data_IF_279407775675
#
_entry.id   IF_279407775675
#
_cell.length_a   1.000
_cell.length_b   1.000
_cell.length_c   1.000
_cell.angle_alpha   90.00
_cell.angle_beta   90.00
_cell.angle_gamma   90.00
#
_symmetry.space_group_name_H-M   'P 1'
#
loop_
_entity.id
_entity.type
_entity.pdbx_description
1 polymer ?
#
# COMPACT_ATOMS: atom_id res chain seq x y z
N UNK A 1 -3.70 -16.30 14.94
CA UNK A 1 -1.82 -15.93 15.25
C UNK A 1 -2.10 -16.73 16.72
N UNK A 2 -1.98 -15.89 17.69
CA UNK A 2 -2.51 -16.48 19.44
C UNK A 2 -2.90 -18.03 19.08
N UNK A 3 -4.09 -18.15 19.24
CA UNK A 3 -4.52 -19.86 19.00
C UNK A 3 -3.62 -20.95 18.47
N UNK A 4 -3.20 -20.14 16.86
CA UNK A 4 -2.55 -21.50 16.41
C UNK A 4 -1.41 -22.26 16.91
N UNK A 5 -0.12 -20.24 16.87
CA UNK A 5 1.13 -20.69 17.59
C UNK A 5 1.20 -21.35 19.21
N UNK A 6 0.14 -20.71 19.82
CA UNK A 6 0.44 -21.39 21.11
C UNK A 6 -1.41 -22.17 21.47
N UNK A 7 -1.39 -23.11 20.16
CA UNK A 7 -2.01 -24.25 20.69
C UNK A 7 -1.98 -25.41 21.19
N UNK A 8 -0.66 -25.45 21.55
CA UNK A 8 0.04 -27.17 22.33
C UNK A 8 0.05 -26.04 23.88
N UNK A 9 0.18 -25.07 24.32
CA UNK A 9 0.66 -24.28 25.48
C UNK A 9 -0.61 -23.97 25.98
N UNK A 10 -1.87 -23.82 24.79
CA UNK A 10 -3.18 -23.54 25.88
C UNK A 10 -4.31 -24.66 26.53
N UNK A 11 -4.87 -23.82 27.35
CA UNK A 11 -5.59 -25.19 27.79
C UNK A 11 -6.62 -25.67 26.98
N UNK A 12 -7.46 -26.95 27.15
CA UNK A 12 -8.74 -27.47 26.45
C UNK A 12 -10.07 -26.33 26.49
N UNK A 13 -9.91 -25.96 27.22
CA UNK A 13 -10.90 -25.03 27.48
C UNK A 13 -10.83 -23.27 26.88
N UNK A 14 -9.57 -23.05 27.05
CA UNK A 14 -8.99 -21.69 26.24
C UNK A 14 -8.99 -21.91 24.92
N UNK A 15 -8.66 -22.96 24.33
CA UNK A 15 -9.05 -23.39 23.04
C UNK A 15 -10.14 -23.42 22.52
N UNK A 16 -11.37 -24.34 23.28
CA UNK A 16 -12.52 -24.12 22.40
C UNK A 16 -13.14 -22.47 23.32
N UNK A 17 -12.94 -21.81 23.75
CA UNK A 17 -13.17 -20.35 24.05
C UNK A 17 -12.64 -19.34 23.00
N UNK A 18 -11.50 -19.27 22.61
CA UNK A 18 -11.11 -18.52 21.35
C UNK A 18 -11.02 -19.17 20.32
N UNK A 19 -12.01 -20.63 19.84
CA UNK A 19 -12.40 -21.16 18.65
C UNK A 19 -13.40 -20.54 18.44
N UNK A 20 -14.16 -20.87 19.39
CA UNK A 20 -15.49 -20.20 19.63
C UNK A 20 -15.46 -18.94 19.09
N UNK A 21 -14.83 -18.03 19.93
CA UNK A 21 -14.59 -16.43 19.05
C UNK A 21 -14.26 -16.02 17.78
N UNK A 22 -13.39 -16.76 17.16
CA UNK A 22 -13.00 -16.90 15.70
C UNK A 22 -14.11 -16.97 15.24
N UNK A 23 -15.11 -18.01 15.30
CA UNK A 23 -15.98 -18.21 14.76
C UNK A 23 -17.18 -17.35 14.61
N UNK A 24 -17.67 -16.74 15.88
CA UNK A 24 -18.62 -16.00 16.45
C UNK A 24 -18.54 -14.74 16.15
N UNK A 25 -17.37 -14.43 16.33
CA UNK A 25 -17.18 -12.59 16.48
C UNK A 25 -16.26 -12.53 15.40
N UNK A 26 -15.74 -13.30 14.52
CA UNK A 26 -15.00 -13.02 12.91
C UNK A 26 -15.77 -14.15 11.79
N UNK A 27 -15.68 -15.00 11.40
CA UNK A 27 -16.12 -15.77 10.47
C UNK A 27 -17.89 -15.36 10.18
N UNK A 28 -18.31 -15.75 11.24
CA UNK A 28 -19.95 -15.38 11.42
C UNK A 28 -20.61 -14.28 10.96
N UNK A 29 -19.69 -12.91 11.15
CA UNK A 29 -20.38 -11.93 11.34
C UNK A 29 -19.89 -11.19 10.03
N UNK A 30 -18.92 -12.04 9.24
CA UNK A 30 -18.14 -11.59 8.12
C UNK A 30 -19.02 -12.05 6.42
N UNK A 31 -20.20 -13.02 7.61
CA UNK A 31 -21.17 -13.63 6.70
C UNK A 31 -22.37 -13.48 6.58
N UNK A 32 -22.62 -12.33 7.17
CA UNK A 32 -23.89 -11.40 7.24
C UNK A 32 -24.14 -10.47 6.68
N UNK A 33 -24.76 -10.53 5.45
CA UNK A 33 -24.95 -9.27 4.34
C UNK A 33 -24.50 -8.13 4.60
N UNK A 34 -24.66 -7.31 5.87
CA UNK A 34 -24.79 -6.39 5.94
C UNK A 34 -23.14 -6.01 6.46
N UNK A 35 -22.38 -6.63 6.75
CA UNK A 35 -21.27 -6.85 6.87
C UNK A 35 -20.29 -6.86 5.34
N UNK A 36 -20.91 -7.58 4.60
CA UNK A 36 -19.98 -7.75 3.16
C UNK A 36 -19.83 -6.62 2.28
N UNK A 37 -19.64 -5.46 2.55
CA UNK A 37 -19.33 -4.56 1.76
C UNK A 37 -18.05 -4.43 1.20
N UNK A 38 -16.91 -5.20 1.89
CA UNK A 38 -15.65 -5.19 1.89
C UNK A 38 -15.36 -6.15 0.70
N UNK A 39 -15.74 -6.85 0.33
CA UNK A 39 -15.93 -7.92 -0.61
C UNK A 39 -16.05 -7.68 -1.81
N UNK A 40 -16.19 -6.32 -2.25
CA UNK A 40 -17.16 -5.90 -3.44
C UNK A 40 -16.24 -4.28 -3.98
N UNK A 41 -15.62 -3.94 -3.31
CA UNK A 41 -14.79 -2.54 -2.98
C UNK A 41 -13.56 -3.09 -3.92
N UNK A 42 -12.54 -2.42 -4.50
CA UNK A 42 -11.59 -2.25 -5.40
C UNK A 42 -10.07 -1.56 -4.17
N UNK A 43 -10.33 -1.67 -3.00
CA UNK A 43 -9.52 -0.53 -2.39
C UNK A 43 -8.40 -1.72 -1.19
N UNK A 44 -7.82 -1.22 -0.56
CA UNK A 44 -7.12 -1.65 0.58
C UNK A 44 -8.37 -2.57 1.34
N UNK A 45 -9.37 -2.16 1.83
CA UNK A 45 -10.53 -2.75 2.63
C UNK A 45 -10.71 -4.04 2.36
N UNK A 46 -10.92 -4.06 0.76
CA UNK A 46 -10.99 -6.08 0.62
C UNK A 46 -9.95 -6.71 0.85
N UNK A 47 -8.62 -6.33 0.88
CA UNK A 47 -7.18 -7.22 1.15
C UNK A 47 -7.02 -7.36 2.99
N UNK A 48 -7.45 -6.26 2.92
CA UNK A 48 -7.07 -6.40 4.81
C UNK A 48 -7.98 -7.63 5.07
N UNK A 49 -9.49 -7.20 5.00
CA UNK A 49 -9.94 -7.72 5.62
C UNK A 49 -10.43 -9.19 4.95
N UNK A 50 -10.30 -9.27 3.65
CA UNK A 50 -10.21 -10.63 3.27
C UNK A 50 -8.58 -11.28 4.17
N UNK A 51 -7.66 -11.06 3.94
CA UNK A 51 -7.03 -11.73 4.76
C UNK A 51 -6.89 -12.12 6.35
N UNK A 52 -7.57 -10.89 6.83
CA UNK A 52 -7.75 -10.99 8.68
C UNK A 52 -8.60 -12.21 8.60
N UNK A 53 -10.05 -12.20 7.71
CA UNK A 53 -10.79 -13.23 7.83
C UNK A 53 -10.13 -14.57 7.40
N UNK A 54 -9.37 -14.65 6.62
CA UNK A 54 -9.09 -16.06 6.21
C UNK A 54 -7.76 -16.35 7.12
N UNK A 55 -6.98 -15.90 7.79
CA UNK A 55 -6.11 -15.96 8.85
C UNK A 55 -7.14 -16.59 9.98
N UNK A 56 -7.98 -16.13 10.35
CA UNK A 56 -8.64 -16.59 11.14
C UNK A 56 -9.69 -18.10 10.66
N UNK A 57 -10.17 -18.46 9.74
CA UNK A 57 -10.68 -19.76 9.08
C UNK A 57 -9.57 -20.51 8.93
N UNK A 58 -8.18 -20.48 8.71
CA UNK A 58 -6.97 -21.17 8.56
C UNK A 58 -6.51 -21.81 9.93
N UNK A 59 -6.44 -20.93 11.17
CA UNK A 59 -6.42 -21.17 12.39
C UNK A 59 -7.20 -22.41 12.68
N UNK A 60 -8.70 -22.63 12.35
CA UNK A 60 -9.57 -23.48 12.83
C UNK A 60 -9.88 -24.57 12.06
N UNK A 61 -9.10 -24.52 10.85
CA UNK A 61 -9.02 -25.55 9.59
C UNK A 61 -9.27 -27.08 9.80
N UNK A 62 -8.58 -27.48 10.71
CA UNK A 62 -8.21 -29.14 11.32
C UNK A 62 -10.02 -28.98 11.79
N UNK A 63 -10.56 -28.30 12.83
CA UNK A 63 -11.42 -28.35 13.58
C UNK A 63 -13.07 -28.09 12.33
N UNK A 64 -12.38 -27.25 11.88
CA UNK A 64 -13.52 -26.69 10.65
C UNK A 64 -13.40 -26.53 9.58
N UNK A 65 -12.92 -27.61 9.18
CA UNK A 65 -12.62 -27.86 7.53
C UNK A 65 -13.44 -27.28 6.50
N UNK A 66 -15.30 -27.81 6.51
CA UNK A 66 -15.93 -26.86 5.05
C UNK A 66 -16.04 -25.61 5.65
N UNK A 67 -16.15 -25.16 6.71
CA UNK A 67 -16.12 -23.59 7.41
C UNK A 67 -15.25 -22.69 6.47
N UNK A 68 -13.62 -23.02 7.21
CA UNK A 68 -12.68 -22.95 6.48
C UNK A 68 -12.36 -22.50 5.12
N UNK A 69 -12.77 -23.90 4.49
CA UNK A 69 -12.27 -23.66 3.09
C UNK A 69 -13.44 -22.85 2.17
N UNK A 70 -14.32 -22.59 2.65
CA UNK A 70 -15.61 -21.83 2.02
C UNK A 70 -15.20 -20.42 2.32
N UNK A 71 -14.45 -20.21 3.66
CA UNK A 71 -13.81 -18.81 3.71
C UNK A 71 -12.80 -18.09 2.78
N UNK A 72 -11.98 -19.24 3.00
CA UNK A 72 -10.37 -19.00 2.18
C UNK A 72 -10.74 -19.10 0.71
N UNK A 73 -11.77 -20.06 -0.02
CA UNK A 73 -12.28 -19.66 -1.51
C UNK A 73 -13.05 -18.81 -1.77
N UNK A 74 -13.73 -17.95 -0.57
CA UNK A 74 -14.86 -16.70 -0.75
C UNK A 74 -13.21 -15.82 -1.10
N UNK A 75 -12.49 -15.80 0.38
CA UNK A 75 -11.21 -14.39 0.12
C UNK A 75 -10.08 -14.41 -1.59
N UNK A 76 -9.83 -15.55 -1.81
CA UNK A 76 -8.89 -16.40 -3.18
C UNK A 76 -10.36 -15.36 -4.03
N UNK A 77 -11.43 -15.34 -4.23
CA UNK A 77 -12.34 -15.08 -5.62
C UNK A 77 -12.18 -13.39 -4.92
N UNK A 78 -12.22 -12.51 -4.11
CA UNK A 78 -12.81 -11.49 -3.95
C UNK A 78 -11.71 -10.82 -4.11
N UNK A 79 -10.42 -11.21 -3.39
CA UNK A 79 -9.29 -10.17 -3.67
C UNK A 79 -8.60 -10.24 -5.05
N UNK A 80 -8.86 -10.75 -6.03
CA UNK A 80 -8.44 -10.24 -7.34
C UNK A 80 -9.15 -8.91 -7.48
N UNK A 81 -10.33 -8.17 -6.71
CA UNK A 81 -10.88 -7.18 -7.40
C UNK A 81 -10.00 -6.21 -6.85
N UNK A 82 -9.14 -6.03 -6.11
CA UNK A 82 -8.55 -4.69 -5.86
C UNK A 82 -7.53 -5.25 -6.30
N UNK A 83 -6.77 -6.69 -6.62
CA UNK A 83 -5.35 -7.13 -7.23
C UNK A 83 -5.25 -6.76 -8.92
N UNK A 84 -6.66 -6.16 -9.61
CA UNK A 84 -6.73 -5.63 -10.87
C UNK A 84 -6.38 -4.15 -11.13
N UNK A 85 -6.36 -3.35 -10.00
CA UNK A 85 -5.92 -2.31 -9.77
C UNK A 85 -4.27 -1.68 -9.80
N UNK A 86 -3.16 -2.33 -9.73
CA UNK A 86 -2.05 -3.05 -9.62
C UNK A 86 -1.25 -2.90 -11.54
N UNK A 87 -2.94 -3.14 -12.07
CA UNK A 87 -2.06 -3.09 -13.51
C UNK A 87 -2.44 -1.53 -14.37
N UNK A 88 -1.25 -1.16 -14.98
CA UNK A 88 -0.67 -2.41 -15.80
C UNK A 88 0.99 -2.54 -15.18
N UNK A 89 1.33 -1.56 -14.52
CA UNK A 89 2.86 -1.48 -14.19
C UNK A 89 3.12 -1.49 -12.69
N UNK A 90 2.20 -1.46 -11.70
CA UNK A 90 2.44 -1.90 -10.52
C UNK A 90 1.88 -0.60 -9.57
N UNK A 91 1.22 0.31 -9.96
CA UNK A 91 1.38 1.86 -9.17
C UNK A 91 -0.46 1.19 -8.58
N UNK A 92 0.15 1.96 -7.02
CA UNK A 92 -0.78 1.94 -6.32
C UNK A 92 -1.79 3.17 -6.24
N UNK A 93 -3.19 2.97 -6.80
CA UNK A 93 -4.04 4.49 -6.79
C UNK A 93 -4.18 4.81 -5.50
N UNK A 94 -4.12 4.02 -4.08
CA UNK A 94 -4.07 5.15 -2.90
C UNK A 94 -3.00 5.76 -3.09
N UNK A 95 -1.74 5.23 -3.12
CA UNK A 95 -1.18 6.00 -2.78
C UNK A 95 0.45 4.89 -1.91
N UNK A 96 1.46 6.12 -1.16
CA UNK A 96 2.35 5.08 -0.72
C UNK A 96 1.82 4.75 0.90
N UNK A 97 1.72 5.32 1.95
CA UNK A 97 0.81 4.35 2.97
C UNK A 97 -0.24 3.18 2.90
N UNK A 98 -0.90 3.70 1.78
CA UNK A 98 -2.06 2.86 1.58
C UNK A 98 -1.82 1.22 0.98
N UNK A 99 -0.08 1.66 0.00
CA UNK A 99 0.38 0.52 -0.44
C UNK A 99 0.78 -0.41 0.66
N UNK A 100 1.38 0.01 1.82
CA UNK A 100 2.04 -0.91 3.00
C UNK A 100 0.90 -1.08 3.37
N UNK A 101 -0.47 -0.77 3.77
CA UNK A 101 -1.50 -0.94 4.29
C UNK A 101 -1.97 -2.16 3.24
N UNK A 102 -2.33 -1.75 1.87
CA UNK A 102 -3.48 -3.21 1.40
C UNK A 102 -2.28 -4.62 0.72
N UNK A 103 -1.10 -4.05 0.29
CA UNK A 103 -0.08 -5.02 -0.64
C UNK A 103 0.71 -5.99 0.56
N UNK A 104 0.48 -5.33 1.99
CA UNK A 104 1.33 -6.04 2.93
C UNK A 104 0.00 -7.23 3.48
N UNK A 105 -1.08 -6.99 3.66
CA UNK A 105 -2.03 -7.91 4.08
C UNK A 105 -2.37 -8.81 2.66
N UNK A 106 -2.11 -8.52 1.43
CA UNK A 106 -2.30 -9.14 0.18
C UNK A 106 -1.18 -10.03 0.49
N UNK A 107 0.01 -9.73 0.85
CA UNK A 107 1.10 -10.44 0.80
C UNK A 107 0.76 -11.77 2.07
N UNK A 108 0.86 -11.13 3.14
CA UNK A 108 0.05 -11.72 3.97
C UNK A 108 -0.53 -13.29 3.56
N UNK A 109 -1.76 -13.13 2.99
CA UNK A 109 -2.98 -14.12 2.39
C UNK A 109 -2.29 -14.85 1.21
N UNK A 110 -1.58 -14.33 0.57
CA UNK A 110 -0.65 -14.95 -0.26
C UNK A 110 0.03 -15.94 0.08
N UNK A 111 0.90 -15.73 1.02
CA UNK A 111 2.22 -16.23 1.43
C UNK A 111 1.57 -17.54 2.38
N UNK A 112 0.19 -17.35 2.96
CA UNK A 112 -0.40 -18.34 4.10
C UNK A 112 -1.43 -19.34 3.14
N UNK A 113 -1.65 -18.95 1.73
CA UNK A 113 -2.25 -19.75 0.70
C UNK A 113 -1.09 -20.87 0.18
N UNK A 114 -0.05 -20.44 -0.12
CA UNK A 114 1.39 -20.82 -0.45
C UNK A 114 1.71 -21.98 0.68
N UNK A 115 1.57 -21.71 1.81
CA UNK A 115 2.10 -22.51 3.15
C UNK A 115 1.18 -23.35 3.25
N UNK A 116 -0.21 -23.61 3.00
CA UNK A 116 -1.53 -24.63 3.40
C UNK A 116 -1.57 -25.29 2.08
N UNK A 117 -1.69 -24.97 0.93
CA UNK A 117 -1.93 -25.54 -0.17
C UNK A 117 -0.82 -25.72 -1.24
N UNK A 118 0.58 -24.84 -0.89
CA UNK A 118 1.51 -25.10 -1.86
C UNK A 118 1.89 -24.49 -2.98
N UNK A 119 0.51 -23.52 -3.26
CA UNK A 119 -0.32 -22.56 -4.25
C UNK A 119 -0.47 -21.66 -3.79
N UNK A 120 -0.36 -20.19 -4.65
CA UNK A 120 -1.16 -18.68 -4.31
C UNK A 120 -2.06 -19.08 -5.24
N UNK A 121 -2.63 -19.82 -5.98
CA UNK A 121 -4.27 -19.51 -7.11
C UNK A 121 -4.19 -18.90 -7.91
N UNK A 122 -2.43 -18.42 -8.37
CA UNK A 122 -2.33 -17.56 -9.41
C UNK A 122 -2.19 -15.87 -9.27
N UNK A 123 -2.56 -15.65 -7.91
CA UNK A 123 -2.46 -14.82 -7.59
C UNK A 123 -1.44 -13.40 -8.23
N UNK A 124 -0.16 -14.25 -7.38
CA UNK A 124 1.25 -13.19 -7.19
C UNK A 124 1.11 -13.00 -9.16
N UNK A 125 0.52 -14.20 -10.20
CA UNK A 125 0.48 -13.58 -11.43
C UNK A 125 -0.23 -12.81 -12.22
N UNK A 126 -0.88 -12.19 -11.45
CA UNK A 126 -1.57 -10.97 -11.75
C UNK A 126 -1.21 -10.35 -12.19
N UNK A 127 -1.66 -8.98 -13.32
CA UNK A 127 -0.69 -8.39 -14.02
C UNK A 127 -0.39 -6.17 -12.76
N UNK A 128 0.57 -6.28 -12.69
CA UNK A 128 1.35 -5.74 -12.30
C UNK A 128 1.35 -6.23 -10.61
N UNK A 129 1.26 -6.75 -9.99
CA UNK A 129 1.15 -7.34 -8.86
C UNK A 129 2.80 -7.61 -8.25
N UNK A 130 3.56 -8.50 -9.15
CA UNK A 130 4.74 -8.39 -8.64
C UNK A 130 5.72 -7.20 -8.88
N UNK A 131 5.23 -6.23 -9.95
CA UNK A 131 5.66 -4.96 -10.39
C UNK A 131 5.85 -3.80 -9.51
N UNK A 132 4.74 -4.27 -8.44
CA UNK A 132 4.64 -3.00 -7.75
C UNK A 132 5.29 -2.72 -6.54
N UNK A 133 6.42 -3.48 -6.27
CA UNK A 133 7.55 -3.43 -5.43
C UNK A 133 8.67 -2.56 -5.93
N UNK A 134 8.50 -2.43 -7.56
CA UNK A 134 9.45 -1.22 -8.15
C UNK A 134 8.65 0.03 -7.70
N UNK A 135 7.26 0.36 -8.11
CA UNK A 135 6.71 1.18 -7.62
C UNK A 135 6.78 2.07 -6.00
N UNK A 136 7.07 1.02 -5.40
CA UNK A 136 7.37 1.10 -3.99
C UNK A 136 8.36 1.81 -3.45
N UNK A 137 9.75 1.31 -4.21
CA UNK A 137 10.93 1.28 -4.12
C UNK A 137 11.26 2.75 -4.67
N UNK A 138 11.14 3.45 -5.58
CA UNK A 138 10.68 3.77 -6.60
C UNK A 138 10.19 5.29 -5.66
N UNK A 139 9.22 5.63 -5.38
CA UNK A 139 8.40 6.49 -4.24
C UNK A 139 9.19 6.63 -3.04
N UNK A 140 10.45 6.44 -2.83
CA UNK A 140 11.11 7.07 -1.52
C UNK A 140 12.26 8.24 -1.89
N UNK A 141 12.35 9.12 -1.82
CA UNK A 141 13.63 10.23 -2.11
C UNK A 141 14.87 9.94 -1.71
N UNK A 142 16.12 10.41 -1.71
CA UNK A 142 17.29 10.83 -1.42
C UNK A 142 17.34 11.31 0.16
N UNK A 143 16.20 11.79 0.92
CA UNK A 143 16.36 12.24 2.17
C UNK A 143 15.69 10.97 2.67
N UNK A 144 15.49 9.89 2.21
CA UNK A 144 13.96 8.88 2.72
C UNK A 144 12.69 9.14 3.08
N UNK A 145 12.46 10.33 2.66
CA UNK A 145 11.02 10.63 2.94
C UNK A 145 10.64 10.06 0.94
N UNK A 146 9.26 9.54 1.55
CA UNK A 146 8.06 9.43 -0.10
C UNK A 146 7.48 10.22 0.04
N UNK A 147 6.90 10.07 -1.38
CA UNK A 147 6.20 10.93 -2.63
C UNK A 147 4.64 10.44 -1.85
N UNK A 148 4.57 11.48 -0.80
CA UNK A 148 3.85 10.86 0.24
C UNK A 148 2.16 11.85 -0.22
N UNK A 149 1.47 11.54 -1.45
CA UNK A 149 0.58 12.36 -2.30
C UNK A 149 -0.72 11.07 -1.99
N UNK A 150 -1.62 11.47 -2.11
CA UNK A 150 -3.29 11.20 -1.42
C UNK A 150 -2.99 10.82 0.40
N UNK A 151 -3.73 10.42 1.08
CA UNK A 151 -3.28 10.09 2.32
C UNK A 151 -2.39 9.27 2.41
N UNK A 152 -1.38 10.15 3.04
CA UNK A 152 0.31 9.53 3.34
C UNK A 152 0.85 10.80 3.99
N UNK A 153 1.61 9.62 4.87
CA UNK A 153 2.89 10.65 5.99
C UNK A 153 3.93 11.17 5.22
N UNK A 154 4.44 11.98 5.20
CA UNK A 154 5.98 11.88 5.03
C UNK A 154 7.00 11.33 5.55
N UNK A 155 6.77 10.18 6.53
CA UNK A 155 7.41 9.49 7.21
C UNK A 155 7.57 8.20 6.41
N UNK A 156 8.88 7.68 6.00
CA UNK A 156 9.34 6.51 5.61
C UNK A 156 8.82 4.92 6.94
N UNK A 157 7.77 4.37 6.18
CA UNK A 157 7.95 3.16 7.34
C UNK A 157 8.46 2.17 6.35
N UNK A 158 8.82 1.29 7.39
CA UNK A 158 9.51 0.06 7.31
C UNK A 158 8.41 -0.89 6.66
N UNK A 159 9.13 -1.51 5.57
CA UNK A 159 7.65 -2.76 4.77
C UNK A 159 8.13 -3.81 5.23
N UNK A 160 7.76 -4.81 5.72
CA UNK A 160 8.29 -6.34 5.78
C UNK A 160 7.63 -6.79 4.30
N UNK A 161 7.05 -6.52 3.50
CA UNK A 161 6.34 -7.45 2.38
C UNK A 161 7.47 -7.41 1.19
N UNK A 162 7.95 -6.09 1.33
CA UNK A 162 9.44 -5.94 0.42
C UNK A 162 10.32 -6.88 0.35
N UNK A 163 10.44 -7.54 1.64
CA UNK A 163 11.44 -8.92 1.90
C UNK A 163 10.77 -9.71 1.22
N UNK A 164 9.43 -10.31 0.95
CA UNK A 164 8.89 -11.08 0.35
C UNK A 164 9.24 -11.36 -0.75
N UNK A 165 8.85 -9.87 -1.56
CA UNK A 165 9.14 -9.68 -3.02
C UNK A 165 10.46 -9.25 -3.43
N UNK A 166 11.32 -9.26 -2.81
CA UNK A 166 12.84 -9.01 -3.51
C UNK A 166 13.22 -10.81 -2.64
N UNK A 167 12.75 -11.33 -2.52
CA UNK A 167 12.77 -12.73 -2.49
C UNK A 167 11.99 -13.46 -3.40
N UNK A 168 11.24 -13.03 -3.99
CA UNK A 168 10.22 -13.93 -4.76
C UNK A 168 10.98 -13.44 -6.57
N UNK A 169 11.41 -12.72 -6.30
CA UNK A 169 12.11 -11.95 -7.59
C UNK A 169 13.66 -12.37 -7.49
N UNK A 170 14.38 -12.93 -6.57
CA UNK A 170 15.69 -13.11 -6.47
C UNK A 170 16.16 -11.73 -6.53
N UNK A 171 16.08 -10.76 -6.04
CA UNK A 171 16.42 -8.85 -6.24
C UNK A 171 16.30 -8.23 -5.61
N UNK A 172 17.22 -8.31 -4.29
CA UNK A 172 17.81 -7.84 -2.82
C UNK A 172 18.10 -6.29 -3.63
N UNK A 173 18.63 -5.83 -4.33
CA UNK A 173 18.52 -3.90 -4.64
C UNK A 173 16.80 -3.34 -4.07
N UNK A 174 15.75 -4.60 -4.28
CA UNK A 174 14.64 -4.03 -4.05
C UNK A 174 14.40 -3.46 -2.17
N UNK A 175 15.30 -3.77 -1.60
CA UNK A 175 15.45 -3.52 -0.35
C UNK A 175 16.02 -2.41 0.19
N UNK A 176 16.67 -1.84 -1.08
CA UNK A 176 17.78 -0.18 -0.20
C UNK A 176 17.17 0.62 0.55
N UNK A 177 16.00 0.80 0.41
CA UNK A 177 14.98 1.78 0.94
C UNK A 177 14.35 1.02 2.54
N UNK A 178 14.27 0.00 2.31
CA UNK A 178 14.19 -0.86 3.83
C UNK A 178 15.27 -1.14 4.34
N UNK A 179 16.45 -1.67 4.06
CA UNK A 179 17.78 -1.61 4.78
C UNK A 179 18.09 -0.24 5.26
N UNK A 180 17.86 0.97 4.50
CA UNK A 180 18.35 2.24 5.14
C UNK A 180 17.76 2.61 6.38
N UNK A 181 15.80 2.50 6.39
CA UNK A 181 15.63 2.31 7.08
C UNK A 181 15.51 1.93 8.45
N UNK A 182 16.05 0.41 8.34
CA UNK A 182 16.33 -0.66 9.50
C UNK A 182 17.61 0.16 9.99
N UNK A 183 18.80 0.80 9.63
CA UNK A 183 19.86 1.39 9.62
C UNK A 183 19.83 2.88 10.65
N UNK A 184 18.36 3.62 10.39
CA UNK A 184 18.15 4.87 10.45
C UNK A 184 17.56 4.57 11.78
N UNK A 185 16.70 3.57 12.16
CA UNK A 185 15.16 3.27 13.18
C UNK A 185 16.19 2.80 14.46
N UNK A 186 15.40 3.38 15.46
CA UNK A 186 15.82 2.77 16.83
C UNK A 186 15.07 1.52 17.02
N UNK A 187 15.07 0.75 18.29
CA UNK A 187 14.13 0.11 18.67
C UNK A 187 12.33 0.09 18.83
N UNK A 188 12.26 1.24 19.18
CA UNK A 188 10.86 1.63 19.25
C UNK A 188 10.47 2.31 17.92
N UNK A 189 10.75 2.73 17.29
CA UNK A 189 10.53 2.80 16.04
C UNK A 189 9.73 1.55 15.09
N UNK A 190 10.39 0.66 15.42
CA UNK A 190 10.57 -0.88 14.78
C UNK A 190 9.40 -1.49 15.85
N UNK A 191 9.05 -1.36 16.98
CA UNK A 191 7.86 -2.37 17.92
C UNK A 191 6.53 -1.87 17.18
N UNK A 192 6.25 -0.64 16.79
CA UNK A 192 4.67 0.02 16.46
C UNK A 192 4.60 -0.54 15.16
N UNK A 193 5.45 -1.09 14.32
CA UNK A 193 5.13 -2.16 13.06
C UNK A 193 4.52 -3.38 13.43
N UNK A 194 3.48 -3.56 13.56
CA UNK A 194 2.79 -4.74 13.50
C UNK A 194 3.24 -5.65 12.49
N UNK A 195 3.73 -5.25 11.42
CA UNK A 195 3.83 -6.81 10.75
C UNK A 195 5.27 -6.95 10.74
N UNK A 196 5.99 -6.57 11.80
CA UNK A 196 7.62 -6.55 12.00
C UNK A 196 7.84 -8.26 11.90
N UNK A 197 7.21 -9.04 12.81
CA UNK A 197 7.43 -10.38 13.26
C UNK A 197 7.52 -11.17 11.33
N UNK A 198 6.85 -10.54 10.35
CA UNK A 198 7.07 -11.02 8.92
C UNK A 198 8.09 -10.74 8.49
N UNK A 199 9.00 -9.62 8.71
CA UNK A 199 10.17 -9.55 8.29
C UNK A 199 11.19 -10.83 8.68
N UNK A 200 11.46 -11.33 9.58
CA UNK A 200 11.98 -11.94 10.07
C UNK A 200 11.93 -13.29 9.91
N UNK A 201 10.60 -13.65 9.42
CA UNK A 201 10.10 -15.00 8.66
C UNK A 201 10.64 -15.16 6.98
N UNK A 202 10.71 -13.99 6.49
CA UNK A 202 10.90 -13.81 5.43
C UNK A 202 12.43 -13.23 5.14
N UNK A 203 12.79 -13.09 6.29
CA UNK A 203 14.83 -12.82 5.84
C UNK A 203 15.43 -14.20 6.11
N UNK A 204 14.95 -15.44 6.78
CA UNK A 204 15.56 -16.79 7.11
C UNK A 204 16.43 -16.88 6.12
N UNK A 205 17.51 -17.39 6.90
CA UNK A 205 18.80 -17.71 5.74
C UNK A 205 19.15 -16.97 4.55
N UNK A 206 18.98 -15.70 4.41
CA UNK A 206 19.05 -14.29 3.59
C UNK A 206 20.16 -13.63 3.76
N UNK A 207 21.17 -13.54 2.79
CA UNK A 207 22.04 -12.21 2.85
C UNK A 207 21.72 -11.22 2.88
N UNK A 208 21.17 -9.79 3.64
CA UNK A 208 21.55 -8.83 3.22
C UNK A 208 22.81 -8.23 2.32
N UNK A 209 22.82 -8.37 1.07
CA UNK A 209 23.79 -7.72 0.61
C UNK A 209 22.79 -6.56 0.25
N UNK A 210 24.25 -5.33 0.49
CA UNK A 210 23.67 -4.02 -0.27
C UNK A 210 23.64 -4.39 -1.98
N UNK A 211 22.56 -4.15 -2.56
CA UNK A 211 22.51 -4.00 -3.56
C UNK A 211 21.86 -2.30 -4.09
N UNK A 212 21.90 -1.88 -5.43
CA UNK A 212 21.94 -0.70 -5.92
C UNK A 212 20.93 -0.60 -7.22
N UNK A 213 19.87 -0.42 -6.77
CA UNK A 213 18.82 -0.64 -8.43
C UNK A 213 19.34 0.12 -9.57
N UNK A 214 19.25 -1.17 -10.58
CA UNK A 214 19.69 -0.62 -11.71
C UNK A 214 18.80 1.06 -12.58
N UNK A 215 17.88 1.15 -12.27
CA UNK A 215 16.81 2.04 -13.14
C UNK A 215 16.29 2.96 -12.27
N UNK A 216 17.14 4.56 -12.22
CA UNK A 216 16.94 5.51 -11.87
C UNK A 216 15.23 5.98 -12.18
N UNK A 217 14.81 5.75 -12.72
CA UNK A 217 13.26 6.06 -13.77
C UNK A 217 12.38 5.07 -13.06
N UNK A 218 10.87 5.19 -13.00
CA UNK A 218 10.04 4.54 -13.25
C UNK A 218 8.61 5.21 -13.36
N UNK A 219 8.23 4.65 -14.06
CA UNK A 219 6.63 5.48 -14.53
C UNK A 219 5.59 4.07 -14.58
N UNK A 220 4.80 4.35 -14.01
CA UNK A 220 3.30 3.47 -13.78
C UNK A 220 2.27 4.43 -14.33
N UNK A 221 1.41 3.84 -15.48
CA UNK A 221 0.31 4.05 -16.07
C UNK A 221 -0.80 3.87 -14.37
N UNK A 222 -2.12 3.61 -15.16
CA UNK A 222 -3.49 2.74 -14.45
C UNK A 222 -4.45 3.94 -13.79
N UNK A 223 -5.02 3.65 -12.63
CA UNK A 223 -6.08 4.64 -12.18
C UNK A 223 -5.33 5.66 -11.74
N UNK A 224 -4.07 5.87 -10.75
CA UNK A 224 -3.08 6.99 -10.60
C UNK A 224 -1.94 6.77 -10.67
N UNK A 225 -1.73 7.54 -12.75
CA UNK A 225 -0.43 7.24 -13.02
C UNK A 225 0.22 8.10 -12.38
N UNK A 226 1.81 7.49 -12.35
CA UNK A 226 3.32 8.59 -11.45
C UNK A 226 4.16 8.35 -12.22
N UNK A 227 4.81 9.21 -12.09
CA UNK A 227 6.40 8.90 -12.64
C UNK A 227 7.45 9.51 -11.57
N UNK A 228 8.44 9.52 -11.51
CA UNK A 228 9.63 9.01 -9.94
C UNK A 228 11.02 8.84 -10.86
N UNK A 229 11.37 9.67 -10.62
CA UNK A 229 12.47 9.97 -11.66
C UNK A 229 14.33 10.19 -9.92
N UNK A 230 14.94 9.97 -10.45
CA UNK A 230 16.29 10.41 -9.72
C UNK A 230 17.55 10.51 -10.41
N UNK A 231 18.50 10.99 -10.03
CA UNK A 231 19.85 11.49 -10.48
C UNK A 231 20.63 10.21 -10.45
N UNK A 232 20.67 9.94 -8.62
CA UNK A 232 21.36 8.60 -8.22
C UNK A 232 20.09 7.98 -7.48
N UNK A 233 20.40 6.88 -6.48
CA UNK A 233 20.20 5.78 -6.07
C UNK A 233 21.38 6.23 -4.52
N UNK A 234 22.79 6.59 -4.69
CA UNK A 234 23.68 6.52 -3.66
C UNK A 234 24.05 7.94 -3.13
N UNK A 235 24.05 8.71 -4.21
CA UNK A 235 24.37 10.39 -3.94
C UNK A 235 23.13 10.73 -2.95
N UNK A 236 23.77 11.38 -1.44
CA UNK A 236 22.72 12.34 -0.39
C UNK A 236 22.22 13.32 -1.14
N UNK A 237 23.00 14.09 -2.14
CA UNK A 237 22.42 15.07 -3.08
C UNK A 237 21.72 15.02 -3.89
N UNK A 238 21.52 14.49 -4.74
CA UNK A 238 20.65 13.38 -5.69
C UNK A 238 19.51 14.60 -5.78
N UNK A 239 19.30 14.83 -7.00
CA UNK A 239 17.69 15.11 -7.38
C UNK A 239 16.64 14.23 -7.34
N UNK A 240 15.82 14.31 -7.16
CA UNK A 240 14.48 13.31 -7.35
C UNK A 240 12.91 14.28 -7.57
N UNK A 241 12.65 13.48 -8.58
CA UNK A 241 11.22 14.69 -8.65
C UNK A 241 10.06 13.10 -8.79
N UNK A 242 9.09 13.23 -7.86
CA UNK A 242 7.72 12.33 -8.10
C UNK A 242 6.85 13.21 -8.51
N UNK A 243 5.57 13.07 -9.80
CA UNK A 243 4.68 13.47 -9.95
C UNK A 243 3.84 13.12 -10.00
N UNK A 244 2.16 13.39 -10.06
CA UNK A 244 0.91 12.44 -9.93
C UNK A 244 0.20 13.06 -10.96
N UNK A 245 -0.61 11.99 -11.37
CA UNK A 245 -2.10 12.10 -12.09
C UNK A 245 -3.08 11.46 -11.93
N UNK A 246 -3.95 11.14 -11.98
CA UNK A 246 -5.12 10.23 -11.88
C UNK A 246 -6.08 11.22 -11.53
N UNK A 247 -7.36 10.81 -10.46
CA UNK A 247 -8.37 11.14 -10.04
C UNK A 247 -8.64 11.77 -9.13
N UNK A 248 -8.71 12.96 -8.72
CA UNK A 248 -9.25 13.16 -7.27
C UNK A 248 -10.79 12.45 -6.40
N UNK A 249 -11.08 11.62 -7.08
CA UNK A 249 -12.07 10.79 -7.13
C UNK A 249 -11.63 9.30 -6.71
N UNK A 250 -10.31 9.04 -6.79
CA UNK A 250 -9.51 7.60 -6.44
C UNK A 250 -9.98 8.04 -4.79
N UNK A 251 -9.80 6.34 -4.30
CA UNK A 251 -9.94 5.78 -2.97
C UNK A 251 -8.42 6.71 -2.78
N UNK A 252 -8.82 7.17 -1.23
CA UNK A 252 -7.62 8.31 -0.40
C UNK A 252 -7.36 9.27 -1.36
N UNK A 253 -7.59 9.78 -2.55
CA UNK A 253 -7.00 10.44 -3.03
C UNK A 253 -7.41 12.51 -2.46
N UNK A 254 -6.51 13.45 -2.68
CA UNK A 254 -6.94 14.45 -2.24
C UNK A 254 -6.97 15.44 -3.91
N UNK A 255 -7.50 16.35 -3.88
CA UNK A 255 -7.28 17.40 -5.22
C UNK A 255 -5.75 17.91 -5.64
N UNK A 256 -4.85 16.08 -5.36
CA UNK A 256 -3.66 16.84 -5.94
C UNK A 256 -3.35 16.27 -7.43
N UNK A 257 -4.19 16.45 -8.52
CA UNK A 257 -3.89 16.36 -9.76
C UNK A 257 -2.71 17.15 -10.36
N UNK A 258 -1.55 16.44 -10.99
CA UNK A 258 -0.51 17.47 -11.47
C UNK A 258 0.89 17.64 -10.52
N UNK A 259 0.39 17.19 -9.30
CA UNK A 259 1.28 17.81 -8.15
C UNK A 259 2.26 16.89 -8.41
N UNK A 260 3.37 17.78 -7.64
CA UNK A 260 4.86 17.04 -7.40
C UNK A 260 5.48 16.86 -6.28
N UNK A 261 6.50 16.38 -5.86
CA UNK A 261 7.29 16.57 -4.82
C UNK A 261 8.81 16.63 -5.32
N UNK A 262 9.88 17.67 -4.87
CA UNK A 262 11.34 17.63 -5.42
C UNK A 262 12.08 17.65 -4.48
N UNK A 263 13.52 17.03 -4.31
CA UNK A 263 14.36 17.03 -3.48
C UNK A 263 15.82 17.17 -4.25
N UNK A 264 16.81 17.76 -3.83
CA UNK A 264 17.97 18.39 -3.72
C UNK A 264 18.57 18.30 -2.79
N UNK A 265 20.21 17.92 -2.66
CA UNK A 265 20.90 18.44 -1.86
C UNK A 265 20.55 18.24 -0.76
N UNK A 266 19.91 17.33 -0.30
CA UNK A 266 19.15 16.57 0.64
C UNK A 266 18.42 17.16 1.85
N UNK A 267 17.64 18.05 0.63
CA UNK A 267 16.59 18.71 1.09
C UNK A 267 15.26 18.66 -0.13
N UNK A 268 14.11 18.72 0.53
CA UNK A 268 13.13 18.19 0.26
C UNK A 268 12.27 19.92 0.10
N UNK A 269 12.35 20.61 -1.45
CA UNK A 269 11.92 21.90 -1.69
C UNK A 269 10.43 22.03 -2.13
N UNK A 270 9.87 21.04 -2.80
CA UNK A 270 8.50 21.08 -3.24
C UNK A 270 7.93 19.72 -2.22
N UNK A 271 7.05 19.70 -1.08
CA UNK A 271 6.80 19.39 -0.22
C UNK A 271 5.33 19.39 -0.54
N UNK A 272 4.95 17.76 -0.65
CA UNK A 272 3.41 17.88 -0.23
C UNK A 272 2.99 17.99 1.00
N UNK A 273 1.87 18.19 1.77
CA UNK A 273 1.60 18.81 3.40
C UNK A 273 1.21 17.11 3.98
N UNK A 274 1.14 16.41 3.17
CA UNK A 274 0.12 15.24 3.41
C UNK A 274 -1.39 15.19 3.86
N UNK A 275 -1.49 13.80 4.53
CA UNK A 275 -2.59 13.92 5.32
C UNK A 275 -3.39 14.38 6.33
N UNK A 276 -4.24 14.90 6.78
CA UNK A 276 -4.82 15.27 8.35
C UNK A 276 -5.39 13.93 9.25
N UNK A 277 -5.16 13.86 10.38
CA UNK A 277 -5.56 12.53 11.07
C UNK A 277 -6.79 12.85 10.81
N UNK A 278 -7.48 11.53 10.67
CA UNK A 278 -8.70 11.43 10.30
C UNK A 278 -9.69 11.74 11.56
N UNK A 279 -9.47 11.34 13.04
CA UNK A 279 -10.04 11.19 14.02
C UNK A 279 -9.96 12.63 14.59
N UNK A 280 -9.02 13.40 14.14
CA UNK A 280 -9.34 14.84 14.44
C UNK A 280 -10.29 15.85 13.61
N UNK A 281 -10.26 14.93 12.74
CA UNK A 281 -11.38 16.01 11.53
C UNK A 281 -12.59 15.13 12.23
N UNK A 282 -12.98 13.95 12.20
CA UNK A 282 -14.05 13.10 12.69
C UNK A 282 -14.63 14.02 14.31
N UNK A 283 -13.95 13.84 15.29
CA UNK A 283 -14.44 14.52 16.40
C UNK A 283 -14.64 15.88 16.31
N UNK A 284 -14.61 16.65 15.01
CA UNK A 284 -15.30 17.87 14.86
C UNK A 284 -16.68 17.95 13.76
N UNK A 285 -16.72 16.82 13.75
CA UNK A 285 -18.20 16.06 13.31
C UNK A 285 -18.23 16.34 11.62
N UNK A 286 -16.59 16.45 11.41
CA UNK A 286 -16.49 15.95 9.35
C UNK A 286 -16.79 14.56 9.17
N UNK A 287 -18.03 14.59 8.17
CA UNK A 287 -18.12 13.37 7.39
C UNK A 287 -17.34 13.36 5.85
N UNK A 288 -16.07 13.06 6.49
CA UNK A 288 -14.71 12.94 5.54
C UNK A 288 -14.66 12.13 4.28
N UNK A 289 -15.73 10.80 4.92
CA UNK A 289 -15.74 8.94 4.31
C UNK A 289 -17.13 9.61 2.82
N UNK A 290 -17.90 10.26 3.57
CA UNK A 290 -18.85 10.72 2.34
C UNK A 290 -18.34 11.00 1.31
N UNK A 291 -18.85 9.98 -0.08
CA UNK A 291 -18.26 10.48 -1.77
C UNK A 291 -18.84 11.71 -2.04
N UNK A 292 -18.21 11.94 -3.58
CA UNK A 292 -18.68 13.26 -4.07
C UNK A 292 -18.56 14.20 -3.64
N UNK A 293 -18.82 15.77 -4.73
CA UNK A 293 -18.74 16.61 -4.67
C UNK A 293 -19.00 17.36 -3.36
N UNK A 294 -19.93 17.39 -2.35
CA UNK A 294 -20.61 17.58 -1.34
C UNK A 294 -20.08 17.03 -0.03
N UNK A 295 -18.78 16.02 -0.12
CA UNK A 295 -18.28 15.98 1.22
C UNK A 295 -17.41 16.56 1.63
N UNK A 296 -17.35 16.98 3.22
CA UNK A 296 -16.69 17.49 3.82
C UNK A 296 -15.03 17.06 3.88
N UNK A 297 -14.98 16.12 3.31
CA UNK A 297 -13.31 15.99 2.55
C UNK A 297 -13.24 17.09 1.95
N UNK A 298 -13.61 18.06 1.48
CA UNK A 298 -13.25 19.36 0.57
C UNK A 298 -13.04 20.51 1.55
N UNK A 299 -13.88 20.49 2.27
CA UNK A 299 -13.51 21.52 3.33
C UNK A 299 -12.32 21.50 3.87
N UNK A 300 -11.23 20.23 3.57
CA UNK A 300 -9.99 20.33 4.65
C UNK A 300 -9.28 20.66 4.04
N UNK A 301 -8.84 22.02 4.35
CA UNK A 301 -7.90 22.70 3.29
C UNK A 301 -6.32 21.90 2.42
N UNK A 302 -6.24 20.85 3.31
CA UNK A 302 -4.95 19.66 3.12
C UNK A 302 -5.68 18.46 1.89
N UNK A 303 -6.88 18.41 1.83
CA UNK A 303 -7.68 17.59 0.75
C UNK A 303 -7.46 18.52 -0.34
N UNK A 304 -7.17 20.14 -0.79
CA UNK A 304 -7.65 20.61 -1.69
C UNK A 304 -6.33 21.06 -2.82
N UNK A 305 -6.73 21.16 -3.82
CA UNK A 305 -5.44 22.13 -4.95
C UNK A 305 -4.87 23.11 -4.54
N UNK A 306 -5.35 24.08 -3.48
CA UNK A 306 -4.76 24.92 -3.08
C UNK A 306 -3.42 25.20 -2.25
N UNK A 307 -3.33 23.76 -1.85
CA UNK A 307 -2.00 23.70 -0.93
C UNK A 307 -0.43 22.55 -1.86
N UNK A 308 -1.34 22.03 -2.61
CA UNK A 308 -0.53 20.97 -3.32
C UNK A 308 0.58 21.71 -3.98
N UNK A 309 1.36 21.09 -5.02
CA UNK A 309 2.35 22.11 -5.65
C UNK A 309 1.83 21.53 -6.90
N UNK A 310 0.37 22.11 -7.35
CA UNK A 310 -0.21 21.67 -8.63
C UNK A 310 -0.50 23.25 -9.27
N UNK A 311 -1.67 22.96 -10.14
CA UNK A 311 -1.96 24.49 -10.61
C UNK A 311 -3.78 24.31 -10.01
N UNK A 312 -4.15 25.86 -9.73
CA UNK A 312 -5.50 26.60 -9.60
C UNK A 312 -5.91 27.37 -11.16
N UNK A 313 -6.94 26.64 -11.16
CA UNK A 313 -7.70 27.68 -12.55
C UNK A 313 -8.78 28.62 -11.69
N UNK A 314 -8.62 29.58 -11.88
CA UNK A 314 -10.23 30.64 -11.55
C UNK A 314 -10.48 30.23 -9.64
N UNK A 315 -9.37 30.43 -9.04
CA UNK A 315 -9.58 29.65 -7.49
C UNK A 315 -10.78 28.71 -7.85
N UNK A 316 -11.20 27.48 -8.43
CA UNK A 316 -11.81 26.35 -8.23
C UNK A 316 -11.02 25.05 -8.05
N UNK A 317 -11.73 24.59 -7.37
CA UNK A 317 -11.40 23.31 -6.45
C UNK A 317 -11.52 21.94 -8.09
N UNK A 318 -10.68 21.32 -7.95
CA UNK A 318 -10.41 20.42 -9.03
C UNK A 318 -11.11 19.31 -8.91
N UNK A 319 -12.02 19.16 -10.72
CA UNK A 319 -13.34 18.56 -10.77
C UNK A 319 -12.71 16.85 -10.43
N UNK A 320 -13.70 16.22 -9.52
CA UNK A 320 -13.43 15.15 -8.61
C UNK A 320 -13.24 13.69 -10.37
N UNK A 321 -13.92 14.47 -10.92
CA UNK A 321 -14.05 12.92 -12.00
C UNK A 321 -13.12 13.14 -13.32
N UNK A 322 -12.77 14.36 -12.94
CA UNK A 322 -11.39 14.77 -14.08
C UNK A 322 -10.39 13.62 -14.12
N UNK A 323 -9.58 13.46 -15.00
CA UNK A 323 -8.52 12.17 -15.12
C UNK A 323 -7.39 12.92 -15.74
N UNK A 324 -6.02 13.39 -14.88
CA UNK A 324 -4.96 13.26 -16.01
C UNK A 324 -4.19 12.08 -16.05
N UNK A 325 -3.65 11.65 -17.48
CA UNK A 325 -3.04 10.90 -17.74
C UNK A 325 -1.53 11.20 -18.39
N UNK A 326 -0.29 10.42 -18.18
CA UNK A 326 0.69 10.51 -18.79
C UNK A 326 0.86 10.36 -20.12
N UNK A 327 0.90 11.33 -20.89
CA UNK A 327 0.62 11.20 -22.22
C UNK A 327 2.17 11.33 -23.16
N UNK A 328 2.68 11.37 -22.64
CA UNK A 328 4.42 11.35 -23.02
C UNK A 328 5.59 10.84 -21.92
N UNK A 329 6.47 10.24 -22.54
CA UNK A 329 7.25 10.06 -21.18
C UNK A 329 9.22 9.55 -21.85
N UNK A 330 9.86 9.57 -21.22
CA UNK A 330 11.49 8.98 -21.64
C UNK A 330 11.63 8.77 -20.01
N UNK A 331 12.26 7.46 -20.27
CA UNK A 331 13.07 7.10 -19.08
C UNK A 331 14.35 6.76 -19.71
N UNK A 332 15.07 7.33 -20.42
CA UNK A 332 16.46 6.85 -21.36
C UNK A 332 16.84 8.10 -20.34
N UNK A 333 18.83 7.80 -19.72
CA UNK A 333 19.21 8.48 -18.98
C UNK A 333 19.75 9.64 -18.97
N UNK A 334 19.75 10.34 -20.34
CA UNK A 334 20.29 11.43 -20.68
C UNK A 334 19.45 12.54 -20.77
N UNK A 335 18.06 12.31 -20.42
CA UNK A 335 16.87 13.09 -20.55
C UNK A 335 15.45 12.94 -19.83
N UNK A 336 15.32 12.14 -18.98
CA UNK A 336 14.01 11.61 -18.65
C UNK A 336 13.04 12.54 -18.09
N UNK A 337 12.19 12.38 -18.55
CA UNK A 337 10.94 12.93 -18.47
C UNK A 337 9.65 12.47 -18.64
N UNK A 338 8.30 13.31 -17.95
CA UNK A 338 6.93 13.07 -18.07
C UNK A 338 5.99 14.10 -18.59
N UNK A 339 5.18 14.05 -19.15
CA UNK A 339 4.18 14.89 -19.10
C UNK A 339 2.85 14.70 -18.98
N UNK A 340 1.99 15.33 -17.87
CA UNK A 340 1.08 14.96 -17.71
C UNK A 340 -0.05 16.02 -18.21
N UNK A 341 -1.04 15.76 -18.67
CA UNK A 341 -2.56 16.28 -19.14
C UNK A 341 -3.34 16.74 -18.08
N UNK A 342 -3.27 17.58 -17.78
CA UNK A 342 -4.41 18.52 -16.46
C UNK A 342 -5.68 18.75 -17.38
N UNK A 343 -7.05 17.80 -17.74
CA UNK A 343 -8.20 18.21 -18.15
C UNK A 343 -9.01 18.87 -17.39
#
# INVERSE_FOLDING_TARGET
>A
IGYDWLYKDLAGEARDQIKHAIIEKGIRPSLESKNTGFLKVKNNWNQVCNAGIAYGAIAIMEDEPLLASTIINRAIKSIQLPMEDYAPDGAYPEGYNYWGYGTSFNVLFINALEQIAGTDFNLSNQKGFMATADYYLHMSGPTGQPFNYSDATASKELEPAMFWFANKRKDPSLLLAEQNAIRKTNTKGLIDNRLLPALLIWSIGKTNKDATPATLNWIGGGKTPVSLMRSSWTDPGAVFIGIKGGSADASHAHMDIGSFVMESDGVRWAIDPGMQEYESLESKGLNIFKGGVDSDRWKVYRNTNYIHNTLTVDSQLQQLKGKAEIISSSVKQVFPFAVIDLK
#
